data_IF_347740275426
#
_entry.id   IF_347740275426
#
_cell.length_a   1.000
_cell.length_b   1.000
_cell.length_c   1.000
_cell.angle_alpha   90.00
_cell.angle_beta   90.00
_cell.angle_gamma   90.00
#
_symmetry.space_group_name_H-M   'P 1'
#
loop_
_entity.id
_entity.type
_entity.pdbx_description
1 polymer ?
#
# COMPACT_ATOMS: atom_id res chain seq x y z
N UNK A 1 -3.38 -3.79 4.90
CA UNK A 1 -2.41 -3.99 3.57
C UNK A 1 -1.96 -2.75 3.03
N UNK A 2 -2.63 -2.58 1.55
CA UNK A 2 -1.49 -2.03 0.91
C UNK A 2 -1.19 -0.14 1.00
N UNK A 3 -1.83 -0.20 2.24
CA UNK A 3 -1.75 1.55 2.79
C UNK A 3 -0.19 0.98 3.35
N UNK A 4 0.33 -0.11 4.18
CA UNK A 4 1.40 -0.34 5.16
C UNK A 4 2.64 -0.53 4.02
N UNK A 5 1.92 -1.24 2.99
CA UNK A 5 2.97 -1.96 1.77
C UNK A 5 3.37 -0.66 1.38
N UNK A 6 3.17 0.20 0.96
CA UNK A 6 3.48 1.76 0.76
C UNK A 6 4.16 2.83 1.62
N UNK A 7 3.58 3.05 2.92
CA UNK A 7 3.88 3.75 3.80
C UNK A 7 5.20 3.37 4.41
N UNK A 8 5.58 2.10 4.44
CA UNK A 8 6.20 1.18 5.82
C UNK A 8 5.74 0.97 7.30
N UNK A 9 4.21 1.68 7.14
CA UNK A 9 3.61 1.64 8.85
C UNK A 9 2.54 1.45 8.67
N UNK A 10 2.59 0.64 10.16
CA UNK A 10 1.47 -0.11 10.49
C UNK A 10 -0.09 0.72 10.74
N UNK A 11 -0.98 0.68 10.15
CA UNK A 11 -2.06 1.30 10.49
C UNK A 11 -2.71 0.90 12.10
N UNK A 12 -3.02 2.32 12.36
CA UNK A 12 -3.64 2.27 13.55
C UNK A 12 -2.49 2.14 14.35
N UNK A 13 -1.54 2.30 14.30
CA UNK A 13 -0.47 2.21 15.51
C UNK A 13 -0.21 3.17 16.00
N UNK A 14 0.57 3.53 16.99
CA UNK A 14 1.15 4.98 17.51
C UNK A 14 2.53 4.50 17.13
N UNK A 15 2.99 5.42 16.64
CA UNK A 15 4.91 5.26 16.26
C UNK A 15 6.19 5.10 17.57
N UNK A 16 5.47 5.51 18.38
CA UNK A 16 6.69 5.86 19.62
C UNK A 16 6.48 4.75 20.68
N UNK A 17 5.66 4.09 20.70
CA UNK A 17 5.08 2.88 21.97
C UNK A 17 5.58 1.34 21.59
N UNK A 18 5.05 1.28 20.49
CA UNK A 18 5.76 -0.57 19.75
C UNK A 18 4.52 -1.14 20.05
N UNK A 19 3.70 -0.49 21.17
CA UNK A 19 2.80 -1.59 21.94
C UNK A 19 1.47 -1.08 21.88
N UNK A 20 0.37 -1.26 20.69
CA UNK A 20 -0.76 -1.21 20.95
C UNK A 20 -1.59 -2.45 21.11
N UNK A 21 -2.13 -2.53 22.70
CA UNK A 21 -3.06 -3.66 22.40
C UNK A 21 -4.12 -3.70 21.95
N UNK A 22 -4.34 -5.41 21.77
CA UNK A 22 -5.18 -6.01 21.06
C UNK A 22 -6.71 -5.07 20.48
N UNK A 23 -7.21 -4.67 22.24
CA UNK A 23 -8.44 -4.16 22.08
C UNK A 23 -8.24 -2.88 22.01
N UNK A 24 -7.38 -1.85 22.03
CA UNK A 24 -6.82 -0.42 22.05
C UNK A 24 -6.84 -0.46 20.29
N UNK A 25 -6.53 -1.07 19.54
CA UNK A 25 -6.11 -1.52 17.83
C UNK A 25 -7.69 -1.28 17.34
N UNK A 26 -8.40 -2.69 18.04
CA UNK A 26 -9.78 -2.52 17.70
C UNK A 26 -10.92 -1.20 18.31
N UNK A 27 -10.83 -0.48 18.90
CA UNK A 27 -11.19 0.36 19.10
C UNK A 27 -10.59 1.50 18.80
N UNK A 28 -9.36 2.00 17.82
CA UNK A 28 -8.56 2.64 16.84
C UNK A 28 -9.29 2.24 15.67
N UNK A 29 -9.67 1.12 15.13
CA UNK A 29 -10.32 0.60 13.98
C UNK A 29 -11.66 1.18 13.56
N UNK A 30 -12.46 0.94 15.34
CA UNK A 30 -13.80 1.26 15.19
C UNK A 30 -14.19 2.57 15.05
N UNK A 31 -13.34 3.62 15.91
CA UNK A 31 -13.52 5.04 16.46
C UNK A 31 -13.04 5.97 15.45
N UNK A 32 -11.58 5.62 15.18
CA UNK A 32 -10.59 6.52 14.50
C UNK A 32 -11.07 6.73 12.98
N UNK A 33 -10.71 8.28 12.36
CA UNK A 33 -10.47 8.01 10.80
C UNK A 33 -10.00 6.69 10.11
N UNK A 34 -9.64 6.58 8.73
CA UNK A 34 -8.80 5.62 8.43
C UNK A 34 -7.63 5.81 7.90
N UNK A 35 -6.34 5.13 8.00
CA UNK A 35 -5.03 6.28 7.65
C UNK A 35 -5.37 6.27 6.17
N UNK A 36 -4.56 7.46 5.63
CA UNK A 36 -4.52 7.82 4.12
C UNK A 36 -3.02 7.96 3.60
N UNK A 37 -2.89 7.40 2.55
CA UNK A 37 -1.67 7.83 1.82
C UNK A 37 -2.01 9.51 1.40
N UNK A 38 -1.11 9.92 1.59
CA UNK A 38 -0.69 11.57 1.11
C UNK A 38 -0.04 12.03 -0.20
N UNK A 39 -0.24 12.71 -0.83
CA UNK A 39 0.58 13.03 -1.96
C UNK A 39 1.81 13.99 -1.51
N UNK A 40 1.20 14.80 0.06
CA UNK A 40 2.91 15.55 0.86
C UNK A 40 3.90 14.72 0.88
N UNK A 41 3.40 13.03 1.07
CA UNK A 41 4.68 11.92 1.01
C UNK A 41 4.95 11.62 0.05
N UNK A 42 4.54 12.14 -0.85
CA UNK A 42 5.30 11.52 -2.27
C UNK A 42 4.92 10.56 -3.48
N UNK A 43 3.21 10.49 -2.58
CA UNK A 43 2.58 9.38 -3.50
C UNK A 43 1.78 9.81 -4.46
N UNK A 44 1.36 9.61 -5.59
CA UNK A 44 0.82 9.57 -6.27
C UNK A 44 -0.84 9.59 -6.39
N UNK A 45 -1.48 10.94 -6.72
CA UNK A 45 -3.21 10.98 -6.72
C UNK A 45 -3.36 9.97 -6.84
N UNK A 46 -3.77 9.28 -8.02
CA UNK A 46 -4.45 7.95 -8.55
C UNK A 46 -4.02 6.44 -7.20
N UNK A 47 -2.75 6.42 -6.32
CA UNK A 47 -2.62 5.75 -5.62
C UNK A 47 -3.30 5.76 -4.06
N UNK A 48 -3.21 7.01 -3.97
CA UNK A 48 -3.83 7.73 -2.28
C UNK A 48 -5.05 7.55 -2.69
N UNK A 49 -5.98 8.44 -3.92
CA UNK A 49 -7.51 8.28 -3.92
C UNK A 49 -8.05 6.42 -4.24
N UNK A 50 -7.20 5.75 -4.51
CA UNK A 50 -7.85 3.94 -4.52
C UNK A 50 -7.36 3.17 -3.37
N UNK A 51 -6.40 3.79 -2.15
CA UNK A 51 -6.11 3.48 -1.04
C UNK A 51 -7.00 3.98 -0.10
N UNK A 52 -7.50 5.02 -0.49
CA UNK A 52 -8.71 5.87 0.19
C UNK A 52 -10.11 5.46 -0.19
N UNK A 53 -10.58 4.75 -1.23
CA UNK A 53 -11.41 4.28 -1.55
C UNK A 53 -12.12 2.87 -0.94
N UNK A 54 -11.27 1.70 -0.82
CA UNK A 54 -10.52 0.73 0.17
C UNK A 54 -10.64 1.00 1.38
N UNK A 55 -10.44 1.65 2.28
CA UNK A 55 -10.43 1.96 3.28
C UNK A 55 -11.61 2.45 4.36
N UNK A 56 -12.57 2.83 3.29
CA UNK A 56 -14.21 3.73 4.06
C UNK A 56 -14.38 2.79 4.76
N UNK A 57 -15.19 3.31 5.79
CA UNK A 57 -15.77 2.79 6.61
C UNK A 57 -17.25 1.64 5.63
N UNK A 58 -17.32 1.05 6.49
CA UNK A 58 -18.29 -0.62 5.59
C UNK A 58 -19.57 0.39 4.22
N UNK A 59 -20.81 0.55 4.79
CA UNK A 59 -21.23 1.95 4.19
C UNK A 59 -20.84 2.39 3.00
N UNK A 60 -19.78 3.21 3.11
CA UNK A 60 -18.91 3.71 2.28
C UNK A 60 -17.64 3.39 1.75
N UNK A 61 -17.71 2.25 2.26
CA UNK A 61 -16.23 1.54 0.81
C UNK A 61 -17.34 1.01 -0.33
N UNK A 62 -16.33 1.64 -1.16
CA UNK A 62 -16.00 0.65 -2.77
C UNK A 62 -15.99 -0.72 -3.19
N UNK A 63 -17.66 -1.56 -3.88
CA UNK A 63 -17.08 -2.85 -4.27
C UNK A 63 -15.78 -3.02 -5.05
N UNK A 64 -15.71 -4.26 -4.96
CA UNK A 64 -14.47 -5.36 -5.78
C UNK A 64 -14.76 -4.47 -7.28
N UNK A 65 -15.52 -4.66 -7.35
CA UNK A 65 -15.70 -4.53 -9.38
C UNK A 65 -15.92 -2.97 -9.34
N UNK A 66 -16.26 -1.84 -8.47
CA UNK A 66 -16.11 -0.32 -9.07
C UNK A 66 -14.50 -0.16 -8.41
N UNK A 67 -14.27 -0.88 -7.58
CA UNK A 67 -12.30 -0.52 -8.02
C UNK A 67 -11.91 -1.01 -9.17
N UNK A 68 -12.06 -2.24 -9.82
CA UNK A 68 -11.54 -2.59 -11.04
C UNK A 68 -11.62 -1.87 -12.17
N UNK A 69 -12.59 -1.38 -11.83
CA UNK A 69 -12.74 0.31 -12.77
C UNK A 69 -12.00 1.74 -12.61
N UNK A 70 -11.31 1.99 -11.53
CA UNK A 70 -10.28 3.00 -11.26
C UNK A 70 -9.05 3.11 -11.88
N UNK A 71 -8.84 4.35 -11.99
CA UNK A 71 -7.53 4.44 -12.97
C UNK A 71 -6.72 4.06 -12.44
N UNK A 72 -6.27 4.12 -11.33
CA UNK A 72 -5.23 3.63 -10.48
C UNK A 72 -5.02 1.89 -11.67
N UNK A 73 -5.70 1.60 -11.71
CA UNK A 73 -5.49 0.02 -12.11
C UNK A 73 -5.33 -0.48 -13.66
N UNK A 74 -5.64 1.01 -14.18
CA UNK A 74 -6.14 0.79 -15.49
C UNK A 74 -4.12 0.18 -16.66
N UNK A 75 -3.49 0.37 -15.88
CA UNK A 75 -2.16 0.12 -16.67
C UNK A 75 -1.41 -1.20 -15.89
N UNK A 76 -2.21 -2.08 -15.17
CA UNK A 76 -2.23 -2.79 -14.43
C UNK A 76 -2.76 -4.36 -14.92
N UNK A 77 -4.32 -3.96 -15.66
CA UNK A 77 -5.41 -4.81 -16.28
C UNK A 77 -5.17 -5.42 -17.69
N UNK A 78 -5.44 -6.79 -17.80
CA UNK A 78 -5.58 -7.39 -19.11
C UNK A 78 -6.51 -7.49 -19.57
N UNK A 79 -7.25 -8.50 -20.42
CA UNK A 79 -8.55 -9.09 -20.86
C UNK A 79 -8.17 -10.34 -20.15
N UNK A 80 -7.27 -10.85 -19.78
CA UNK A 80 -7.03 -12.05 -19.55
C UNK A 80 -6.83 -12.06 -17.58
N UNK A 81 -6.07 -10.70 -17.14
CA UNK A 81 -5.56 -10.81 -15.96
C UNK A 81 -5.11 -9.78 -15.64
N UNK A 82 -3.97 -10.40 -14.48
CA UNK A 82 -3.12 -8.94 -13.88
C UNK A 82 -1.46 -9.01 -15.14
N UNK A 83 -1.13 -7.59 -15.73
CA UNK A 83 -0.44 -7.29 -16.10
C UNK A 83 1.04 -6.71 -15.03
N UNK A 84 2.12 -7.23 -14.69
CA UNK A 84 3.21 -6.28 -14.21
C UNK A 84 3.53 -5.26 -15.52
N UNK A 85 2.99 -3.57 -15.66
CA UNK A 85 3.61 -2.79 -16.02
C UNK A 85 4.71 -2.78 -16.47
N UNK A 86 5.31 -3.09 -17.88
CA UNK A 86 6.25 -2.75 -18.26
C UNK A 86 7.45 -1.95 -17.69
N UNK A 87 6.93 -0.24 -17.38
CA UNK A 87 7.49 1.03 -16.14
C UNK A 87 8.00 0.25 -15.22
N UNK A 88 7.70 -0.85 -14.42
CA UNK A 88 8.20 -1.17 -12.92
C UNK A 88 8.77 -2.06 -12.96
N UNK A 89 8.68 -2.90 -14.20
CA UNK A 89 9.75 -4.48 -14.21
C UNK A 89 11.17 -4.46 -13.82
N UNK A 90 11.80 -3.35 -14.52
CA UNK A 90 13.02 -2.91 -14.11
C UNK A 90 13.37 -2.96 -12.85
N UNK A 91 12.76 -1.80 -11.69
CA UNK A 91 12.72 -1.87 -10.60
C UNK A 91 12.28 -2.87 -9.85
N UNK A 92 10.98 -3.55 -10.05
CA UNK A 92 10.50 -4.35 -9.09
C UNK A 92 11.96 -5.50 -9.29
N UNK A 93 12.66 -5.81 -10.60
CA UNK A 93 13.60 -6.72 -10.35
C UNK A 93 15.02 -5.73 -9.95
N UNK A 94 15.26 -4.60 -9.88
CA UNK A 94 16.12 -4.20 -9.08
C UNK A 94 16.20 -4.57 -7.57
N UNK A 95 15.11 -3.98 -7.14
CA UNK A 95 14.59 -4.68 -5.92
C UNK A 95 14.78 -5.66 -5.69
N UNK A 96 13.87 -6.50 -5.92
CA UNK A 96 14.17 -8.02 -5.87
C UNK A 96 15.85 -9.00 -5.76
N UNK A 97 16.61 -7.90 -6.55
CA UNK A 97 18.12 -8.65 -6.72
C UNK A 97 18.64 -7.73 -5.22
N UNK A 98 18.27 -6.49 -5.08
CA UNK A 98 18.91 -6.10 -3.48
C UNK A 98 18.32 -6.84 -2.04
N UNK A 99 17.01 -7.06 -2.69
CA UNK A 99 16.43 -8.03 -1.13
C UNK A 99 17.51 -9.23 -0.80
N UNK A 100 17.82 -10.18 -1.98
CA UNK A 100 18.82 -11.40 -1.85
C UNK A 100 20.10 -10.81 -1.65
N UNK A 101 20.77 -9.89 -1.63
CA UNK A 101 22.35 -9.59 -1.58
C UNK A 101 22.11 -9.25 -0.17
N UNK A 102 21.17 -8.06 0.19
CA UNK A 102 20.71 -7.99 2.06
C UNK A 102 20.72 -9.43 2.80
N UNK A 103 19.72 -10.03 2.36
CA UNK A 103 19.51 -11.60 3.14
C UNK A 103 21.13 -12.53 3.18
N UNK A 104 21.73 -11.82 2.06
CA UNK A 104 23.39 -12.82 2.19
C UNK A 104 24.39 -11.90 3.25
N UNK A 105 24.01 -11.12 3.73
CA UNK A 105 24.55 -9.93 4.48
C UNK A 105 25.30 -8.64 3.73
N UNK A 106 24.89 -8.73 2.30
CA UNK A 106 25.81 -7.80 1.64
C UNK A 106 25.04 -6.33 1.09
N UNK A 107 25.27 -4.81 1.29
CA UNK A 107 24.44 -4.21 1.24
C UNK A 107 24.00 -3.50 -0.07
N UNK A 108 23.03 -3.36 -0.29
CA UNK A 108 22.30 -2.84 -0.97
C UNK A 108 23.27 -1.75 -2.35
N UNK A 109 23.24 -2.25 -2.98
CA UNK A 109 24.13 -1.69 -4.58
C UNK A 109 22.66 -0.65 -4.68
N UNK A 110 23.15 0.70 -4.73
CA UNK A 110 22.83 1.48 -5.20
C UNK A 110 23.50 1.72 -6.93
N UNK A 111 22.83 1.77 -7.72
CA UNK A 111 23.37 1.99 -9.12
C UNK A 111 23.15 3.30 -9.18
#
# INVERSE_FOLDING_TARGET
MLYELASGKLAFTNSESGQTSILELLQRIVNEQPPSLSVKDGFSREVSDFVSLCLKKEKQRSSPWELMSHPFLADFLEEDGVRVNSKYRGDIRKWAKNVRRVQKGKPVKTD
#
